data_IF_858108364147
#
_entry.id   IF_858108364147
#
_cell.length_a   1.000
_cell.length_b   1.000
_cell.length_c   1.000
_cell.angle_alpha   90.00
_cell.angle_beta   90.00
_cell.angle_gamma   90.00
#
_symmetry.space_group_name_H-M   'P 1'
#
loop_
_entity.id
_entity.type
_entity.pdbx_description
1 polymer ?
#
# COMPACT_ATOMS: atom_id res chain seq x y z
N UNK A 1 63.45 -8.35 -16.33
CA UNK A 1 62.43 -7.26 -16.22
C UNK A 1 60.85 -7.98 -15.87
N UNK A 2 60.47 -8.71 -15.23
CA UNK A 2 58.87 -9.09 -15.33
C UNK A 2 57.78 -8.27 -14.70
N UNK A 3 57.41 -7.63 -15.47
CA UNK A 3 56.05 -6.63 -15.04
C UNK A 3 54.52 -7.57 -14.85
N UNK A 4 54.39 -7.50 -13.34
CA UNK A 4 53.20 -7.68 -13.15
C UNK A 4 51.94 -6.38 -13.39
N UNK A 5 50.91 -6.92 -14.51
CA UNK A 5 50.33 -6.07 -14.94
C UNK A 5 48.71 -6.28 -13.90
N UNK A 6 48.22 -5.70 -12.78
CA UNK A 6 47.19 -6.30 -11.96
C UNK A 6 45.76 -5.76 -12.53
N UNK A 7 45.14 -6.82 -13.12
CA UNK A 7 43.44 -6.37 -13.62
C UNK A 7 42.83 -6.60 -12.89
N UNK A 8 42.73 -4.82 -12.48
CA UNK A 8 41.80 -4.40 -12.11
C UNK A 8 40.28 -4.44 -12.45
N UNK A 9 39.65 -5.27 -11.53
CA UNK A 9 38.15 -5.89 -11.96
C UNK A 9 37.15 -4.74 -11.16
N UNK A 10 36.76 -4.36 -12.43
CA UNK A 10 35.55 -3.52 -12.67
C UNK A 10 34.12 -3.79 -11.82
N UNK A 11 33.88 -3.58 -10.33
CA UNK A 11 33.10 -4.03 -9.68
C UNK A 11 31.70 -3.26 -10.96
N UNK A 12 31.06 -4.39 -11.73
CA UNK A 12 29.19 -3.95 -12.34
C UNK A 12 28.14 -3.23 -11.39
N UNK A 13 28.56 -1.85 -11.02
CA UNK A 13 27.46 -1.05 -10.26
C UNK A 13 26.68 -1.87 -10.82
N UNK A 14 25.50 -2.75 -10.35
CA UNK A 14 24.04 -2.92 -10.94
C UNK A 14 23.48 -1.84 -11.15
N UNK A 15 22.49 -2.13 -12.24
CA UNK A 15 21.55 -0.57 -12.47
C UNK A 15 20.26 -0.53 -11.17
N UNK A 16 20.49 0.42 -10.35
CA UNK A 16 19.92 0.36 -8.96
C UNK A 16 17.88 0.67 -9.54
N UNK A 17 17.21 0.06 -8.75
CA UNK A 17 15.94 -0.04 -8.86
C UNK A 17 15.06 1.31 -9.73
N UNK A 18 14.60 0.66 -10.82
CA UNK A 18 13.83 1.66 -12.05
C UNK A 18 13.06 2.38 -11.57
N UNK A 19 13.04 3.83 -11.87
CA UNK A 19 12.39 4.70 -12.68
C UNK A 19 11.09 4.94 -12.27
N UNK A 20 10.34 4.40 -11.45
CA UNK A 20 8.97 4.34 -10.32
C UNK A 20 9.85 5.46 -9.29
N UNK A 21 10.83 5.68 -8.63
CA UNK A 21 11.10 6.44 -7.84
C UNK A 21 11.83 7.93 -8.00
N UNK A 22 11.72 8.02 -9.18
CA UNK A 22 11.76 9.27 -10.20
C UNK A 22 10.74 10.39 -10.39
N UNK A 23 9.70 9.60 -10.43
CA UNK A 23 8.39 9.85 -10.34
C UNK A 23 7.96 10.90 -9.52
N UNK A 24 8.07 10.09 -8.38
CA UNK A 24 7.77 10.19 -7.00
C UNK A 24 8.37 11.83 -6.33
N UNK A 25 9.83 11.35 -6.20
CA UNK A 25 10.41 12.81 -6.07
C UNK A 25 10.34 14.12 -6.91
N UNK A 26 10.44 14.00 -8.70
CA UNK A 26 10.20 14.68 -9.27
C UNK A 26 8.91 15.32 -9.13
N UNK A 27 7.47 14.70 -8.50
CA UNK A 27 6.04 15.29 -8.54
C UNK A 27 6.59 15.92 -7.07
N UNK A 28 6.71 15.38 -6.12
CA UNK A 28 7.41 16.27 -4.48
C UNK A 28 8.09 17.48 -4.70
N UNK A 29 9.24 18.02 -5.82
CA UNK A 29 9.73 18.93 -6.06
C UNK A 29 8.74 20.06 -7.41
N UNK A 30 8.04 19.34 -7.65
CA UNK A 30 7.18 20.43 -8.21
C UNK A 30 6.43 21.22 -7.48
N UNK A 31 6.21 20.49 -6.16
CA UNK A 31 5.32 21.26 -5.18
C UNK A 31 3.60 21.09 -5.63
N UNK A 32 2.62 21.48 -4.94
CA UNK A 32 1.28 21.33 -5.02
C UNK A 32 0.83 22.06 -6.28
N UNK A 33 0.34 21.86 -7.19
CA UNK A 33 -0.14 22.10 -8.50
C UNK A 33 -1.01 22.99 -8.21
N UNK A 34 -1.21 23.85 -8.57
CA UNK A 34 -2.10 25.59 -8.72
C UNK A 34 -3.49 24.60 -8.79
N UNK A 35 -4.39 23.95 -9.34
CA UNK A 35 -5.55 23.34 -9.16
C UNK A 35 -5.88 22.59 -8.04
N UNK A 36 -4.84 21.58 -7.54
CA UNK A 36 -4.26 20.91 -6.39
C UNK A 36 -4.61 22.37 -5.33
N UNK A 37 -4.04 23.24 -5.07
CA UNK A 37 -4.33 24.55 -4.47
C UNK A 37 -5.97 24.83 -3.96
N UNK A 38 -6.16 24.80 -5.66
CA UNK A 38 -7.94 25.65 -5.22
C UNK A 38 -8.48 24.19 -4.84
N UNK A 39 -8.64 22.92 -4.73
CA UNK A 39 -9.12 21.61 -4.64
C UNK A 39 -9.05 21.61 -3.26
N UNK A 40 -8.08 22.05 -2.38
CA UNK A 40 -7.55 22.16 -0.84
C UNK A 40 -8.49 23.11 -0.48
N UNK A 41 -8.45 24.48 -1.04
CA UNK A 41 -9.15 25.55 -0.25
C UNK A 41 -10.63 25.74 -0.56
N UNK A 42 -10.84 24.64 -1.52
CA UNK A 42 -12.11 24.46 -1.85
C UNK A 42 -12.88 23.55 -0.56
N UNK A 43 -12.13 22.11 -0.46
CA UNK A 43 -12.28 21.08 0.35
C UNK A 43 -11.92 21.59 2.48
N UNK A 44 -11.33 23.07 2.78
CA UNK A 44 -11.21 23.37 3.83
C UNK A 44 -12.31 24.20 3.72
N UNK A 45 -13.17 25.01 2.62
CA UNK A 45 -13.89 25.61 2.38
C UNK A 45 -15.52 25.17 2.95
N UNK A 46 -15.60 23.83 1.97
CA UNK A 46 -16.98 22.70 2.63
C UNK A 46 -16.62 21.85 3.63
N UNK A 47 -15.70 21.97 3.86
CA UNK A 47 -15.67 21.73 5.69
C UNK A 47 -15.63 22.46 6.86
N UNK A 48 -15.71 23.63 6.75
CA UNK A 48 -15.86 24.90 7.53
C UNK A 48 -17.63 24.75 7.37
N UNK A 49 -18.34 24.77 6.16
CA UNK A 49 -19.63 25.02 5.80
C UNK A 49 -20.25 23.73 6.42
N UNK A 50 -19.76 22.37 6.26
CA UNK A 50 -20.47 21.00 6.58
C UNK A 50 -20.61 21.51 8.22
N UNK A 51 -19.33 21.81 8.69
CA UNK A 51 -19.57 21.56 10.31
C UNK A 51 -20.36 22.65 11.32
N UNK A 52 -20.64 24.37 10.14
CA UNK A 52 -22.14 24.55 10.86
C UNK A 52 -23.17 24.24 10.64
N UNK A 53 -23.66 23.87 9.08
CA UNK A 53 -24.81 22.88 8.98
C UNK A 53 -25.08 22.26 10.04
N UNK A 54 -24.13 21.20 10.46
CA UNK A 54 -24.21 20.02 11.64
C UNK A 54 -24.41 20.91 13.38
N UNK A 55 -24.09 22.11 13.42
CA UNK A 55 -24.11 22.78 14.61
C UNK A 55 -25.14 23.13 14.93
N UNK A 56 -25.73 23.61 13.49
CA UNK A 56 -27.27 24.48 13.00
C UNK A 56 -28.57 23.01 13.67
N UNK A 57 -28.28 21.86 13.04
CA UNK A 57 -29.10 20.77 12.75
C UNK A 57 -29.26 19.98 14.31
N UNK A 58 -27.89 20.33 14.84
CA UNK A 58 -27.69 19.23 16.13
C UNK A 58 -27.19 19.89 17.36
N UNK A 59 -27.85 21.12 17.46
CA UNK A 59 -27.16 22.23 18.40
C UNK A 59 -27.16 21.24 20.29
N UNK A 60 -25.49 21.20 20.66
CA UNK A 60 -25.46 20.33 22.03
C UNK A 60 -24.87 19.13 21.34
N UNK A 61 -24.18 18.41 19.92
CA UNK A 61 -23.59 17.98 19.62
C UNK A 61 -22.42 17.80 20.12
N UNK A 62 -21.66 17.14 20.83
CA UNK A 62 -20.31 17.03 21.41
C UNK A 62 -19.16 16.55 20.21
N UNK A 63 -18.10 17.07 19.64
CA UNK A 63 -17.40 15.98 18.46
C UNK A 63 -16.66 15.01 19.73
N UNK A 64 -16.75 13.81 18.72
CA UNK A 64 -15.73 12.81 18.77
C UNK A 64 -14.48 12.66 19.34
N UNK A 65 -13.64 12.95 20.31
CA UNK A 65 -12.27 12.95 19.93
C UNK A 65 -11.76 12.03 19.48
N UNK A 66 -10.90 12.35 18.62
CA UNK A 66 -10.17 11.50 17.67
C UNK A 66 -9.37 11.10 18.00
N UNK A 67 -9.40 9.67 18.59
CA UNK A 67 -8.29 8.72 18.83
C UNK A 67 -7.15 8.91 18.13
N UNK A 68 -5.77 9.25 18.42
CA UNK A 68 -4.52 9.01 18.11
C UNK A 68 -4.13 7.68 18.92
N UNK A 69 -3.55 6.92 17.66
CA UNK A 69 -2.62 5.67 18.43
C UNK A 69 -1.02 6.67 18.52
N UNK A 70 -1.44 6.61 20.29
CA UNK A 70 0.19 6.64 20.65
C UNK A 70 1.14 5.81 21.01
N UNK A 71 0.79 4.59 20.52
CA UNK A 71 1.99 3.61 20.86
C UNK A 71 1.78 2.36 19.41
N UNK A 72 3.31 2.36 19.04
CA UNK A 72 3.39 1.17 17.90
C UNK A 72 2.73 -0.22 18.26
N UNK A 73 1.51 -0.43 17.49
CA UNK A 73 1.06 -2.14 17.52
C UNK A 73 2.37 -2.94 16.83
N UNK A 74 3.13 -4.40 17.47
CA UNK A 74 3.46 -5.32 16.65
C UNK A 74 2.05 -6.42 17.15
N UNK A 75 2.08 -6.36 15.70
CA UNK A 75 1.25 -7.77 15.28
C UNK A 75 2.20 -8.69 15.53
N UNK A 76 1.61 -9.58 16.31
CA UNK A 76 2.40 -11.23 16.57
C UNK A 76 1.35 -11.98 15.41
N UNK A 77 2.26 -12.48 14.25
CA UNK A 77 1.80 -13.90 13.49
C UNK A 77 1.18 -14.45 14.13
N UNK A 78 -0.06 -15.12 13.68
CA UNK A 78 -0.91 -15.85 14.56
C UNK A 78 -0.10 -17.87 14.42
N UNK A 79 1.04 -18.05 13.59
CA UNK A 79 1.51 -18.63 13.29
C UNK A 79 3.22 -19.03 13.62
N UNK A 80 3.29 -20.16 14.08
CA UNK A 80 4.93 -20.13 14.22
C UNK A 80 5.68 -20.73 13.21
N UNK A 81 6.71 -19.85 13.28
CA UNK A 81 8.44 -20.13 12.34
C UNK A 81 9.13 -21.22 11.86
N UNK A 82 8.38 -21.86 11.25
CA UNK A 82 8.47 -23.07 10.32
C UNK A 82 8.14 -23.89 9.19
N UNK A 83 8.72 -24.50 8.24
CA UNK A 83 10.66 -23.70 7.69
C UNK A 83 9.76 -22.80 6.77
N UNK A 84 10.64 -21.54 7.00
CA UNK A 84 9.54 -20.47 7.07
C UNK A 84 8.25 -20.08 7.56
N UNK A 85 8.25 -20.28 8.77
CA UNK A 85 6.21 -19.31 9.03
C UNK A 85 6.31 -18.42 8.25
N UNK A 86 5.84 -18.04 7.73
CA UNK A 86 5.88 -16.70 6.07
C UNK A 86 6.02 -17.43 4.97
N UNK A 87 6.26 -18.25 4.95
CA UNK A 87 6.56 -19.26 3.47
C UNK A 87 5.84 -19.03 2.91
N UNK A 88 5.31 -19.04 1.35
CA UNK A 88 4.03 -19.08 0.29
C UNK A 88 3.33 -20.32 0.84
N UNK A 89 2.42 -19.85 0.94
CA UNK A 89 1.54 -21.04 0.93
C UNK A 89 1.73 -22.36 -0.62
N UNK A 90 2.01 -23.27 -0.96
CA UNK A 90 2.27 -24.07 -1.95
C UNK A 90 1.16 -24.04 -3.02
N UNK A 91 -0.19 -24.03 -2.49
CA UNK A 91 -1.25 -24.26 -3.28
C UNK A 91 -1.29 -23.03 -3.81
N UNK A 92 -0.99 -22.10 -3.41
CA UNK A 92 -1.29 -20.62 -4.08
C UNK A 92 -0.31 -19.72 -4.70
N UNK A 93 1.27 -20.23 -4.02
CA UNK A 93 2.14 -19.70 -4.19
C UNK A 93 2.24 -17.98 -3.45
N UNK A 94 1.94 -18.19 -2.18
CA UNK A 94 1.43 -16.74 -1.97
C UNK A 94 0.42 -15.83 -2.33
N UNK A 95 -0.17 -15.93 -3.21
CA UNK A 95 -1.37 -15.03 -3.74
C UNK A 95 -2.78 -14.94 -2.78
N UNK A 96 -2.97 -15.91 -1.92
CA UNK A 96 -3.84 -15.92 -1.09
C UNK A 96 -5.05 -16.41 -1.18
N UNK A 97 -5.34 -16.62 -3.13
CA UNK A 97 -6.73 -17.43 -3.89
C UNK A 97 -6.57 -16.75 -5.03
N UNK A 98 -7.55 -17.01 -5.96
CA UNK A 98 -7.49 -16.60 -7.38
C UNK A 98 -8.73 -15.98 -7.71
N UNK A 99 -8.36 -15.52 -8.88
CA UNK A 99 -9.54 -14.47 -9.46
C UNK A 99 -10.41 -15.31 -10.09
N UNK A 100 -11.76 -15.42 -10.13
CA UNK A 100 -12.63 -15.98 -10.90
C UNK A 100 -13.34 -15.45 -11.61
N UNK A 101 -13.02 -15.43 -12.69
CA UNK A 101 -14.23 -15.40 -13.86
C UNK A 101 -15.33 -15.51 -14.56
N UNK A 102 -16.98 -15.41 -14.19
CA UNK A 102 -17.89 -15.74 -13.98
C UNK A 102 -18.91 -15.12 -14.47
N UNK A 103 -17.58 -14.58 -16.31
CA UNK A 103 -18.91 -13.46 -17.09
C UNK A 103 -19.49 -13.96 -17.96
N UNK A 104 -20.89 -14.21 -17.96
CA UNK A 104 -21.42 -14.50 -18.59
C UNK A 104 -22.75 -13.47 -19.46
N UNK A 105 -22.98 -14.02 -20.84
CA UNK A 105 -23.71 -13.00 -21.56
C UNK A 105 -23.86 -11.52 -21.51
N UNK A 106 -22.55 -10.65 -21.50
CA UNK A 106 -21.84 -9.86 -21.60
C UNK A 106 -21.83 -8.48 -20.75
N UNK A 107 -22.05 -9.59 -19.07
CA UNK A 107 -21.87 -8.69 -18.14
C UNK A 107 -20.62 -9.28 -17.72
N UNK A 108 -19.55 -8.78 -17.12
CA UNK A 108 -18.54 -8.68 -16.63
C UNK A 108 -18.61 -9.07 -15.04
N UNK A 109 -18.39 -10.31 -14.72
CA UNK A 109 -18.34 -10.49 -13.02
C UNK A 109 -16.97 -11.12 -12.53
N UNK A 110 -16.00 -10.65 -11.98
CA UNK A 110 -15.07 -11.08 -10.97
C UNK A 110 -15.49 -11.24 -9.95
N UNK A 111 -14.75 -12.20 -9.30
CA UNK A 111 -14.92 -12.68 -8.04
C UNK A 111 -13.56 -12.87 -7.45
N UNK A 112 -12.92 -12.66 -6.44
CA UNK A 112 -11.69 -13.65 -5.30
C UNK A 112 -12.92 -14.27 -4.81
N UNK A 113 -12.11 -15.29 -4.93
CA UNK A 113 -12.03 -16.47 -4.34
C UNK A 113 -10.81 -17.20 -3.44
N UNK A 114 -10.49 -16.91 -2.18
CA UNK A 114 -10.16 -17.27 -1.40
C UNK A 114 -9.26 -18.90 -1.71
N UNK A 115 -7.71 -18.67 -1.48
CA UNK A 115 -7.35 -20.32 -0.94
C UNK A 115 -7.40 -21.16 0.15
N UNK A 116 -8.31 -22.08 0.47
CA UNK A 116 -9.02 -23.11 1.41
C UNK A 116 -7.41 -23.41 2.42
N UNK A 117 -6.68 -24.04 1.64
CA UNK A 117 -5.09 -24.36 2.45
C UNK A 117 -4.49 -23.02 3.23
N UNK A 118 -4.51 -21.87 3.07
CA UNK A 118 -3.92 -21.05 3.39
C UNK A 118 -5.10 -19.52 4.33
N UNK A 119 -6.52 -20.09 4.05
CA UNK A 119 -7.52 -19.43 4.09
C UNK A 119 -7.45 -17.98 3.69
N UNK A 120 -6.60 -17.41 3.10
CA UNK A 120 -6.71 -16.23 2.37
C UNK A 120 -5.27 -15.43 2.41
N UNK A 121 -4.52 -16.09 3.13
CA UNK A 121 -3.45 -15.91 3.94
C UNK A 121 -2.37 -15.53 2.77
N UNK A 122 -2.15 -16.45 1.76
CA UNK A 122 -1.04 -16.45 1.07
C UNK A 122 0.26 -17.51 1.55
N UNK A 123 0.29 -17.27 3.16
CA UNK A 123 1.32 -18.00 3.96
C UNK A 123 0.68 -19.87 3.54
N UNK A 124 1.92 -20.43 4.02
CA UNK A 124 1.50 -21.66 4.58
C UNK A 124 1.73 -21.74 5.96
N UNK A 125 0.56 -22.38 6.44
CA UNK A 125 -0.23 -22.42 7.92
C UNK A 125 0.87 -23.68 8.55
#
# INVERSE_FOLDING_TARGET
MHSMTSILTRSATAPRAGWYEDEEQRDNDLGPMPDETEFHQLARFAGRQARRTLAEMDPGRTRQPVLRMTRPLTFTPTAPAGPVAGGQCSSCHGAGGTMIDTSSDGVTRQHWQSCTACGGTGAAR
#
